data_IF_954838118473
#
_entry.id   IF_954838118473
#
_cell.length_a   1.000
_cell.length_b   1.000
_cell.length_c   1.000
_cell.angle_alpha   90.00
_cell.angle_beta   90.00
_cell.angle_gamma   90.00
#
_symmetry.space_group_name_H-M   'P 1'
#
loop_
_entity.id
_entity.type
_entity.pdbx_description
1 polymer ?
#
# COMPACT_ATOMS: atom_id res chain seq x y z
N UNK A 1 11.30 -18.40 3.50
CA UNK A 1 9.72 -18.70 3.11
C UNK A 1 9.91 -18.70 1.61
N UNK A 2 9.83 -19.36 0.66
CA UNK A 2 9.93 -20.04 -0.85
C UNK A 2 9.15 -18.85 -1.81
N UNK A 3 9.91 -18.37 -2.95
CA UNK A 3 9.07 -17.21 -3.20
C UNK A 3 8.18 -17.81 -4.16
N UNK A 4 7.33 -17.00 -4.30
CA UNK A 4 5.72 -17.59 -5.12
C UNK A 4 5.93 -17.62 -6.54
N UNK A 5 5.34 -18.65 -6.84
CA UNK A 5 6.19 -18.63 -8.44
C UNK A 5 5.27 -17.34 -9.03
N UNK A 6 4.66 -16.79 -9.12
CA UNK A 6 3.60 -15.75 -10.02
C UNK A 6 2.54 -14.85 -8.66
N UNK A 7 2.82 -13.30 -8.72
CA UNK A 7 2.20 -12.31 -8.41
C UNK A 7 0.87 -11.76 -9.16
N UNK A 8 -0.45 -11.34 -8.41
CA UNK A 8 -1.35 -10.91 -9.11
C UNK A 8 -1.35 -9.15 -8.97
N UNK A 9 -1.17 -8.92 -9.89
CA UNK A 9 -1.25 -7.33 -10.45
C UNK A 9 -2.35 -6.60 -10.86
N UNK A 10 -3.27 -5.67 -10.63
CA UNK A 10 -4.30 -5.40 -10.82
C UNK A 10 -3.89 -3.82 -12.61
N UNK A 11 -4.34 -4.20 -12.91
CA UNK A 11 -4.32 -2.83 -14.31
C UNK A 11 -5.00 -2.23 -13.60
N UNK A 12 -4.25 -0.64 -13.90
CA UNK A 12 -4.39 0.49 -13.32
C UNK A 12 -5.70 1.42 -14.31
N UNK A 13 -5.79 0.65 -15.92
CA UNK A 13 -6.75 0.93 -16.54
C UNK A 13 -8.27 0.46 -16.02
N UNK A 14 -8.05 -0.97 -16.18
CA UNK A 14 -9.31 -1.42 -16.63
C UNK A 14 -9.97 -2.82 -14.84
N UNK A 15 -8.66 -2.56 -14.39
CA UNK A 15 -9.18 -3.18 -12.95
C UNK A 15 -8.80 -4.75 -12.77
N UNK A 16 -8.78 -5.53 -14.29
CA UNK A 16 -8.53 -7.02 -14.02
C UNK A 16 -7.04 -7.40 -13.30
N UNK A 17 -7.22 -8.37 -12.23
CA UNK A 17 -6.05 -9.36 -11.63
C UNK A 17 -5.52 -9.63 -13.46
N UNK A 18 -3.98 -9.40 -12.84
CA UNK A 18 -2.97 -10.23 -14.27
C UNK A 18 -2.07 -11.08 -13.28
N UNK A 19 -1.72 -12.29 -13.80
CA UNK A 19 -0.76 -12.98 -13.06
C UNK A 19 0.71 -12.66 -13.75
N UNK A 20 1.49 -12.09 -13.29
CA UNK A 20 2.60 -11.79 -13.13
C UNK A 20 4.10 -13.14 -12.84
N UNK A 21 4.37 -13.93 -13.43
CA UNK A 21 5.38 -14.88 -13.19
C UNK A 21 6.52 -14.19 -12.41
N UNK A 22 7.20 -14.60 -11.53
CA UNK A 22 8.14 -13.75 -10.77
C UNK A 22 9.27 -13.59 -10.91
N UNK A 23 9.65 -13.98 -12.41
CA UNK A 23 11.09 -13.89 -13.24
C UNK A 23 10.36 -12.47 -14.19
N UNK A 24 9.85 -12.32 -14.42
CA UNK A 24 9.19 -11.00 -14.90
C UNK A 24 8.95 -9.26 -14.29
N UNK A 25 9.39 -9.56 -13.00
CA UNK A 25 9.07 -8.46 -11.68
C UNK A 25 10.37 -7.66 -12.33
N UNK A 26 10.02 -6.52 -12.25
CA UNK A 26 10.88 -5.56 -12.64
C UNK A 26 10.37 -5.20 -13.88
N UNK A 27 9.79 -5.70 -15.16
CA UNK A 27 9.54 -5.74 -16.39
C UNK A 27 8.12 -4.63 -16.65
N UNK A 28 8.17 -4.19 -17.66
CA UNK A 28 6.59 -3.82 -17.97
C UNK A 28 6.12 -4.89 -19.01
N UNK A 29 5.08 -5.37 -18.13
CA UNK A 29 3.71 -6.44 -18.77
C UNK A 29 2.65 -5.53 -19.15
N UNK A 30 1.93 -6.30 -20.33
CA UNK A 30 0.66 -5.97 -20.61
C UNK A 30 -0.11 -6.56 -20.36
N UNK A 31 -1.56 -5.74 -19.72
CA UNK A 31 -2.81 -6.32 -19.63
C UNK A 31 -3.34 -6.88 -20.96
N UNK A 32 -3.62 -8.73 -19.87
CA UNK A 32 -4.18 -9.38 -21.06
C UNK A 32 -5.58 -9.26 -21.05
N UNK A 33 -6.40 -8.23 -20.44
CA UNK A 33 -8.00 -7.33 -20.71
C UNK A 33 -8.33 -6.51 -21.75
N UNK A 34 -7.02 -5.46 -21.94
CA UNK A 34 -7.20 -3.96 -22.14
C UNK A 34 -5.58 -3.43 -22.60
N UNK A 35 -4.71 -4.92 -22.98
CA UNK A 35 -3.28 -4.06 -23.43
C UNK A 35 -2.56 -3.34 -23.05
N UNK A 36 -3.29 -2.82 -22.02
CA UNK A 36 -2.82 -1.60 -21.33
C UNK A 36 -1.39 -1.94 -20.26
N UNK A 37 0.06 -1.02 -20.36
CA UNK A 37 1.03 -1.19 -19.52
C UNK A 37 1.01 -1.64 -18.18
N UNK A 38 1.60 -2.46 -17.54
CA UNK A 38 1.16 -2.88 -15.84
C UNK A 38 2.89 -2.56 -15.87
N UNK A 39 2.96 -1.45 -14.60
CA UNK A 39 4.51 -1.21 -13.94
C UNK A 39 4.71 -1.95 -13.20
N UNK A 40 5.62 -3.10 -13.01
CA UNK A 40 5.32 -3.96 -12.10
C UNK A 40 6.62 -3.89 -11.08
N UNK A 41 7.98 -2.91 -11.09
CA UNK A 41 8.95 -2.81 -10.79
C UNK A 41 8.10 -1.87 -9.49
N UNK A 42 7.44 -1.35 -9.46
CA UNK A 42 7.11 -0.38 -8.18
C UNK A 42 6.24 -0.93 -7.50
N UNK A 43 5.56 -2.17 -7.65
CA UNK A 43 5.37 -3.30 -7.00
C UNK A 43 5.98 -4.05 -5.78
N UNK A 44 7.27 -4.50 -5.80
CA UNK A 44 7.90 -5.11 -5.19
C UNK A 44 9.05 -4.18 -4.25
N UNK A 45 8.36 -3.62 -4.13
CA UNK A 45 9.74 -2.50 -2.43
C UNK A 45 9.65 -3.17 -1.34
N UNK A 46 10.96 -2.92 -0.74
CA UNK A 46 10.95 -3.89 0.42
C UNK A 46 10.67 -2.63 1.95
N UNK A 47 10.61 -1.81 1.51
CA UNK A 47 10.46 -0.43 2.33
C UNK A 47 9.03 0.28 1.99
N UNK A 48 8.70 0.92 3.18
CA UNK A 48 7.26 1.64 2.56
C UNK A 48 7.54 2.76 2.05
N UNK A 49 6.65 3.37 0.91
CA UNK A 49 6.75 4.41 -0.05
C UNK A 49 6.44 4.91 1.02
N UNK A 50 7.40 6.49 0.77
CA UNK A 50 6.60 7.71 0.80
C UNK A 50 5.73 8.39 0.28
N UNK A 51 4.48 8.38 0.81
CA UNK A 51 3.26 9.54 0.11
C UNK A 51 3.11 10.42 0.51
N UNK A 52 3.40 11.81 -0.35
CA UNK A 52 2.93 12.78 -0.37
C UNK A 52 1.38 13.51 -1.04
N UNK A 53 1.01 14.57 -0.97
CA UNK A 53 -0.17 15.30 -1.69
C UNK A 53 0.49 15.46 -3.02
N UNK A 54 1.07 14.89 -3.68
CA UNK A 54 1.36 15.32 -4.90
C UNK A 54 1.51 13.83 -5.78
N UNK A 55 1.56 12.80 -5.02
CA UNK A 55 1.91 11.42 -5.52
C UNK A 55 1.40 10.21 -5.10
N UNK A 56 0.04 11.04 -4.26
CA UNK A 56 -0.98 9.61 -3.73
C UNK A 56 -1.79 9.13 -4.51
N UNK A 57 -2.44 9.95 -5.95
CA UNK A 57 -3.28 9.44 -6.82
C UNK A 57 -2.37 7.92 -7.29
N UNK A 58 -1.25 8.63 -8.02
CA UNK A 58 -0.34 7.37 -8.30
C UNK A 58 -0.23 6.50 -7.32
N UNK A 59 0.12 6.72 -6.49
CA UNK A 59 0.67 5.63 -5.33
C UNK A 59 -0.53 4.82 -4.90
N UNK A 60 -1.47 5.88 -3.87
CA UNK A 60 -2.23 4.71 -3.46
C UNK A 60 -3.60 4.34 -4.51
N UNK A 61 -4.13 5.74 -5.33
CA UNK A 61 -5.64 4.96 -5.62
C UNK A 61 -5.24 4.14 -7.45
N UNK A 62 -4.62 4.62 -8.00
CA UNK A 62 -3.33 3.34 -9.31
C UNK A 62 -2.91 2.55 -8.95
N UNK A 63 -2.57 1.97 -7.52
CA UNK A 63 -1.67 0.71 -7.13
C UNK A 63 -1.79 -0.32 -7.88
N UNK A 64 -1.39 -0.77 -8.23
CA UNK A 64 -1.71 -2.72 -8.91
C UNK A 64 -2.27 -3.81 -8.00
N UNK A 65 -1.54 -3.10 -6.62
CA UNK A 65 -2.14 -3.68 -5.54
C UNK A 65 -2.87 -3.23 -4.34
N UNK A 66 -3.81 -3.80 -3.44
CA UNK A 66 -4.21 -3.31 -1.90
C UNK A 66 -2.98 -2.12 -1.15
N UNK A 67 -3.01 -1.41 -0.79
CA UNK A 67 -2.55 -0.08 -0.20
C UNK A 67 -2.76 -0.40 1.29
N UNK A 68 -1.56 -0.35 2.07
CA UNK A 68 -2.27 0.19 3.73
C UNK A 68 -1.04 0.92 3.63
N UNK A 69 -1.88 2.44 4.05
CA UNK A 69 -1.00 3.50 4.45
C UNK A 69 -1.00 4.04 5.89
N UNK A 70 -0.05 4.18 6.29
CA UNK A 70 0.17 4.65 8.10
C UNK A 70 0.44 6.15 7.86
N UNK A 71 -0.26 6.64 8.76
CA UNK A 71 -0.25 8.18 8.74
C UNK A 71 -0.05 8.56 9.72
N UNK A 72 1.09 9.02 10.22
CA UNK A 72 1.70 9.86 11.19
C UNK A 72 2.66 10.88 11.43
N UNK A 73 3.18 11.34 12.48
CA UNK A 73 3.96 12.47 12.63
C UNK A 73 5.18 12.44 13.42
N UNK A 74 6.27 12.77 13.26
CA UNK A 74 7.63 12.86 14.23
C UNK A 74 7.27 13.00 15.49
N UNK A 75 6.45 13.87 16.05
CA UNK A 75 6.18 14.16 17.91
C UNK A 75 5.10 13.07 18.32
N UNK A 76 4.90 12.50 17.44
CA UNK A 76 3.84 11.52 17.84
C UNK A 76 4.37 9.78 18.43
N UNK A 77 4.63 9.80 19.86
CA UNK A 77 5.49 8.39 20.60
C UNK A 77 4.44 7.11 19.97
N UNK A 78 3.71 7.20 19.95
CA UNK A 78 2.47 5.94 19.52
C UNK A 78 2.95 5.18 18.11
N UNK A 79 3.28 6.93 17.26
CA UNK A 79 3.42 6.18 15.59
C UNK A 79 5.12 5.52 15.59
N UNK A 80 5.68 6.26 16.52
CA UNK A 80 7.27 5.64 17.00
C UNK A 80 7.00 4.49 17.41
N UNK A 81 6.43 3.73 17.93
CA UNK A 81 6.29 2.15 18.29
C UNK A 81 5.79 2.03 16.88
N UNK A 82 4.34 2.25 16.72
CA UNK A 82 4.55 1.21 15.06
C UNK A 82 5.03 1.18 13.82
N UNK A 83 6.14 2.12 13.78
CA UNK A 83 6.91 2.36 12.38
C UNK A 83 7.64 1.33 12.16
N UNK A 84 8.80 0.56 13.07
CA UNK A 84 9.00 -0.70 13.05
C UNK A 84 7.79 -1.92 12.71
N UNK A 85 7.24 -1.95 12.98
CA UNK A 85 5.94 -2.62 12.08
C UNK A 85 5.81 -2.58 11.06
N UNK A 86 5.35 -1.50 10.46
CA UNK A 86 5.17 -1.18 9.24
C UNK A 86 6.48 -1.29 8.27
N UNK A 87 7.80 -1.62 8.61
CA UNK A 87 8.79 -1.28 8.01
C UNK A 87 8.26 -2.76 8.35
N UNK A 88 8.56 -3.71 8.84
CA UNK A 88 8.61 -5.15 8.59
C UNK A 88 7.76 -5.75 7.59
N UNK A 89 6.37 -5.16 8.01
CA UNK A 89 5.28 -6.13 6.64
C UNK A 89 5.41 -5.11 5.60
N UNK A 90 6.31 -3.96 4.93
CA UNK A 90 6.59 -4.16 3.67
C UNK A 90 7.52 -4.73 3.14
N UNK A 91 8.69 -5.35 4.13
CA UNK A 91 9.46 -6.23 3.74
C UNK A 91 8.50 -7.97 3.25
N UNK A 92 7.61 -8.24 4.42
CA UNK A 92 6.75 -9.33 4.08
C UNK A 92 5.62 -9.07 3.04
N UNK A 93 5.37 -8.37 2.52
CA UNK A 93 4.16 -8.45 1.79
C UNK A 93 4.51 -7.58 0.85
N UNK A 94 5.64 -7.70 0.29
CA UNK A 94 6.61 -7.35 -1.07
C UNK A 94 5.86 -8.46 -2.28
N UNK A 95 5.34 -7.22 -3.18
CA UNK A 95 4.70 -7.95 -4.35
C UNK A 95 2.92 -8.73 -3.74
N UNK A 96 2.37 -8.40 -2.93
CA UNK A 96 0.79 -8.34 -2.52
C UNK A 96 0.48 -7.36 -1.96
N UNK A 97 1.33 -6.42 -1.17
CA UNK A 97 0.46 -5.09 -0.35
C UNK A 97 1.44 -4.28 -0.82
N UNK A 98 1.48 -2.89 -1.65
CA UNK A 98 2.01 -1.75 -1.26
C UNK A 98 1.81 -1.24 -0.13
N UNK A 99 2.68 -1.30 1.04
CA UNK A 99 3.21 -0.58 2.31
C UNK A 99 3.14 1.15 2.02
N UNK A 100 2.63 1.54 3.00
CA UNK A 100 2.88 2.94 2.68
C UNK A 100 3.34 4.36 4.08
N UNK A 101 3.63 5.13 3.64
CA UNK A 101 3.56 6.10 5.00
C UNK A 101 3.29 7.55 4.34
N UNK A 102 2.44 8.48 5.31
CA UNK A 102 2.28 9.56 5.24
C UNK A 102 2.59 10.39 6.68
N UNK A 103 3.45 11.35 6.23
CA UNK A 103 3.23 12.88 7.15
C UNK A 103 2.11 13.34 7.25
N UNK A 104 1.22 13.33 8.26
CA UNK A 104 0.16 13.87 8.32
C UNK A 104 0.24 16.04 8.03
N UNK A 105 0.72 15.82 9.06
CA UNK A 105 1.51 17.62 8.90
C UNK A 105 1.37 17.85 7.59
N UNK A 106 2.98 17.38 6.56
CA UNK A 106 3.24 17.73 5.66
C UNK A 106 2.29 17.77 4.51
N UNK A 107 1.20 16.90 5.27
CA UNK A 107 0.45 16.74 3.69
C UNK A 107 -1.41 17.03 3.86
N UNK A 108 -1.40 18.09 4.31
CA UNK A 108 -3.06 18.49 4.85
C UNK A 108 -4.06 18.08 3.91
N UNK A 109 -3.58 18.09 2.51
CA UNK A 109 -4.60 17.77 1.69
C UNK A 109 -5.14 16.46 1.96
N UNK A 110 -4.66 15.30 2.11
CA UNK A 110 -4.80 13.91 1.77
C UNK A 110 -5.61 13.85 3.57
N UNK A 111 -4.54 14.47 4.16
CA UNK A 111 -5.21 14.49 5.90
C UNK A 111 -6.47 15.37 6.29
N UNK A 112 -7.08 16.30 4.95
CA UNK A 112 -8.23 16.99 5.35
C UNK A 112 -9.03 15.81 4.37
N UNK A 113 -8.62 15.61 3.59
CA UNK A 113 -10.01 14.11 2.55
C UNK A 113 -10.00 13.37 3.07
N UNK A 114 -9.62 12.69 4.01
CA UNK A 114 -9.91 11.11 4.07
C UNK A 114 -9.65 11.73 6.07
N UNK A 115 -9.89 12.57 6.67
CA UNK A 115 -10.43 12.93 7.53
C UNK A 115 -9.32 12.53 8.88
N UNK A 116 -7.77 12.29 8.67
CA UNK A 116 -7.36 12.10 9.58
C UNK A 116 -7.73 12.96 10.53
N UNK A 117 -8.06 12.66 12.04
CA UNK A 117 -7.65 13.58 12.93
C UNK A 117 -7.50 13.00 14.02
N UNK A 118 -6.77 11.71 14.19
CA UNK A 118 -5.93 10.98 14.86
C UNK A 118 -4.79 10.01 14.93
N UNK A 119 -3.46 10.20 15.08
CA UNK A 119 -2.54 9.77 14.70
C UNK A 119 -1.96 8.81 15.82
N UNK A 120 -1.30 7.23 15.57
CA UNK A 120 -1.26 6.71 14.26
C UNK A 120 -2.96 6.36 13.52
N UNK A 121 -2.97 6.63 12.39
CA UNK A 121 -4.16 5.24 12.05
C UNK A 121 -3.70 4.87 10.28
N UNK A 122 -4.26 4.24 10.51
CA UNK A 122 -3.97 3.54 8.52
C UNK A 122 -5.18 3.14 8.50
N UNK A 123 -5.18 3.77 6.79
CA UNK A 123 -6.01 3.48 5.53
C UNK A 123 -5.85 1.96 5.09
N UNK A 124 -6.83 1.49 4.49
CA UNK A 124 -6.58 0.67 3.74
C UNK A 124 -7.20 0.52 2.46
N UNK A 125 -6.48 0.80 1.20
CA UNK A 125 -7.23 0.81 0.07
C UNK A 125 -6.95 -0.47 -1.01
N UNK A 126 -8.05 -0.48 -1.68
CA UNK A 126 -7.65 -1.66 -2.91
C UNK A 126 -8.71 -1.11 -3.92
N UNK A 127 -7.93 -1.27 -5.33
CA UNK A 127 -8.63 -0.68 -6.07
C UNK A 127 -9.23 0.46 -6.29
N UNK A 128 -8.44 1.68 -5.78
CA UNK A 128 -8.66 3.17 -5.47
C UNK A 128 -9.52 3.35 -4.93
N UNK A 129 -10.12 2.70 -3.89
CA UNK A 129 -11.23 2.50 -2.95
C UNK A 129 -10.78 2.57 -1.58
N UNK A 130 -11.23 3.86 -1.02
CA UNK A 130 -11.28 2.84 0.87
C UNK A 130 -11.93 2.00 1.11
N UNK A 131 -11.18 1.27 1.64
CA UNK A 131 -12.24 -0.10 1.82
C UNK A 131 -11.90 0.21 4.02
N UNK A 132 -11.02 0.24 4.72
CA UNK A 132 -11.56 0.82 5.92
C UNK A 132 -10.14 1.37 6.65
N UNK A 133 -10.21 2.09 7.80
CA UNK A 133 -9.76 3.27 8.55
C UNK A 133 -9.34 2.52 10.03
N UNK A 134 -7.84 2.42 10.36
CA UNK A 134 -7.58 1.58 11.63
C UNK A 134 -7.39 3.05 12.63
N UNK A 135 -8.09 3.16 13.78
CA UNK A 135 -7.35 4.48 14.55
C UNK A 135 -6.89 4.40 15.39
N UNK A 136 -5.78 4.70 16.03
CA UNK A 136 -4.63 4.19 17.58
C UNK A 136 -3.88 3.52 16.50
N UNK A 137 -2.50 3.36 18.01
CA UNK A 137 -1.62 2.35 17.86
C UNK A 137 -2.10 0.72 17.86
N UNK A 138 -2.18 -0.14 16.68
CA UNK A 138 -2.72 -1.55 17.43
C UNK A 138 -1.62 -2.52 17.28
N UNK A 139 -2.01 -3.72 17.47
CA UNK A 139 -0.80 -5.19 17.24
C UNK A 139 -0.54 -5.28 15.34
N UNK A 140 0.51 -5.88 15.26
CA UNK A 140 0.95 -6.59 14.26
C UNK A 140 -0.55 -7.08 13.71
N UNK A 141 -1.11 -8.37 14.67
CA UNK A 141 -1.90 -9.22 14.00
C UNK A 141 -3.04 -8.71 13.88
N UNK A 142 -3.28 -7.40 14.53
CA UNK A 142 -4.91 -6.26 14.17
C UNK A 142 -4.55 -6.59 12.37
N UNK A 143 -3.67 -5.31 12.58
CA UNK A 143 -3.45 -5.10 10.91
C UNK A 143 -3.55 -6.18 10.07
N UNK A 144 -2.67 -7.24 10.43
CA UNK A 144 -2.92 -8.93 9.29
C UNK A 144 -3.79 -9.11 9.20
N UNK A 145 -5.23 -9.29 10.27
CA UNK A 145 -6.28 -9.46 9.80
C UNK A 145 -7.35 -8.43 9.44
N UNK A 146 -7.02 -7.29 9.37
CA UNK A 146 -8.08 -6.17 8.50
C UNK A 146 -7.01 -6.27 7.00
N UNK A 147 -6.03 -6.51 6.80
CA UNK A 147 -5.71 -6.87 5.44
C UNK A 147 -6.03 -8.40 4.78
N UNK A 148 -6.33 -9.11 5.33
CA UNK A 148 -6.45 -10.46 4.75
C UNK A 148 -7.34 -10.68 3.65
N UNK A 149 -8.35 -9.76 3.99
CA UNK A 149 -9.42 -10.18 2.94
C UNK A 149 -9.03 -9.55 1.37
N UNK A 150 -7.96 -8.78 1.04
CA UNK A 150 -7.36 -8.11 0.15
C UNK A 150 -5.87 -8.59 -0.42
N UNK A 151 -5.59 -9.53 0.10
CA UNK A 151 -4.39 -10.22 -0.22
C UNK A 151 -4.62 -11.25 -1.00
#
# INVERSE_FOLDING_TARGET
MSQPNSYLLRCSACGTKNRIPSDKVGLTAKCGKCGASIHTADAFTEKPVIITDNNFDAQVLKSPLPVLLDCWAPWCGPCQMLGPVIEELASEWKGKVRVAKLNSDENPGISAKFQIRSIPSILIFDNGQLKDTLVGAMPKQTIIQKMAPYI
#
